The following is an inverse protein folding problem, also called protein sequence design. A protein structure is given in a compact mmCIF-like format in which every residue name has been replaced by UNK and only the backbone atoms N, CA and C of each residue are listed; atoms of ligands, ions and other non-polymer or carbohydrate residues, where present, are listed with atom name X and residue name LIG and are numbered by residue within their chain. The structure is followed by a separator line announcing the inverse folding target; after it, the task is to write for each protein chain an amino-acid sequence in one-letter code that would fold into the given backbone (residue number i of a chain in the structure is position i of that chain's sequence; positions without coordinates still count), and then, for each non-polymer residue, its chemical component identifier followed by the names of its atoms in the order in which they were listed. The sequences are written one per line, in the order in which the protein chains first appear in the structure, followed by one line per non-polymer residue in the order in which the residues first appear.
data_IF_751649712151
#
_entry.id   IF_751649712151
#
_cell.length_a   1.000
_cell.length_b   1.000
_cell.length_c   1.000
_cell.angle_alpha   90.00
_cell.angle_beta   90.00
_cell.angle_gamma   90.00
#
_symmetry.space_group_name_H-M   'P 1'
#
loop_
_entity.id
_entity.type
_entity.pdbx_description
1 polymer ?
#
# COMPACT_ATOMS: atom_id res chain seq x y z
N UNK A 1 -32.35 31.87 -20.20
CA UNK A 1 -32.33 30.95 -21.26
C UNK A 1 -30.60 30.33 -21.15
N UNK A 2 -30.73 28.86 -21.50
CA UNK A 2 -29.67 28.16 -21.38
C UNK A 2 -28.22 28.04 -22.78
N UNK A 3 -27.21 28.92 -22.14
CA UNK A 3 -26.21 28.61 -23.61
C UNK A 3 -25.47 27.21 -23.11
N UNK A 4 -25.06 26.86 -24.00
CA UNK A 4 -23.67 25.45 -23.90
C UNK A 4 -22.72 25.97 -24.66
N UNK A 5 -21.17 26.20 -23.96
CA UNK A 5 -20.38 26.30 -24.17
C UNK A 5 -19.62 25.16 -24.08
N UNK A 6 -19.10 25.27 -25.56
CA UNK A 6 -17.67 23.73 -25.85
C UNK A 6 -16.55 24.34 -25.98
N UNK A 7 -15.94 23.28 -25.58
CA UNK A 7 -14.43 23.64 -25.76
C UNK A 7 -13.42 22.23 -25.53
N UNK A 8 -12.71 22.06 -26.88
CA UNK A 8 -11.72 20.93 -26.73
C UNK A 8 -10.55 21.20 -26.08
N UNK A 9 -9.87 20.56 -25.15
CA UNK A 9 -8.41 20.59 -25.01
C UNK A 9 -7.14 20.48 -26.22
N UNK A 10 -6.55 20.80 -26.56
CA UNK A 10 -5.48 21.03 -27.78
C UNK A 10 -4.44 19.67 -27.39
N UNK A 11 -4.45 19.22 -25.93
CA UNK A 11 -3.49 18.81 -24.95
C UNK A 11 -3.84 17.29 -24.80
N UNK A 12 -3.17 16.20 -24.32
CA UNK A 12 -3.40 15.21 -23.69
C UNK A 12 -4.23 15.50 -22.28
N UNK A 13 -4.78 15.16 -22.00
CA UNK A 13 -5.70 14.70 -20.32
C UNK A 13 -4.75 14.27 -19.59
N UNK A 14 -3.70 13.73 -19.47
CA UNK A 14 -2.92 13.52 -18.93
C UNK A 14 -1.46 14.11 -18.26
N UNK A 15 -1.54 15.33 -18.84
CA UNK A 15 -0.54 16.66 -18.05
C UNK A 15 -1.56 17.16 -17.31
N UNK A 16 -1.16 16.48 -15.59
CA UNK A 16 -1.59 17.26 -14.74
C UNK A 16 -1.51 18.49 -14.43
N UNK A 17 -0.35 19.06 -14.52
CA UNK A 17 -0.27 20.62 -14.31
C UNK A 17 -0.72 21.50 -15.06
N UNK A 18 -1.07 21.49 -16.47
CA UNK A 18 -1.48 21.88 -17.32
C UNK A 18 -3.49 21.91 -17.00
N UNK A 19 -3.57 20.53 -16.61
CA UNK A 19 -5.18 20.45 -16.50
C UNK A 19 -5.31 21.41 -15.24
N UNK A 20 -4.74 21.25 -14.30
CA UNK A 20 -4.41 21.98 -12.82
C UNK A 20 -4.86 23.74 -13.19
N UNK A 21 -3.58 24.37 -14.02
CA UNK A 21 -3.82 25.24 -14.35
C UNK A 21 -5.16 26.07 -15.35
N UNK A 22 -5.54 24.84 -15.98
CA UNK A 22 -6.93 25.96 -16.49
C UNK A 22 -8.06 25.08 -15.69
N UNK A 23 -8.11 24.45 -14.98
CA UNK A 23 -9.31 24.30 -14.13
C UNK A 23 -9.53 25.38 -12.95
N UNK A 24 -7.93 26.04 -12.27
CA UNK A 24 -8.31 26.97 -11.41
C UNK A 24 -8.27 28.21 -12.30
N UNK A 25 -8.33 28.51 -13.26
CA UNK A 25 -8.17 29.36 -14.38
C UNK A 25 -9.93 29.18 -15.19
N UNK A 26 -10.25 28.55 -14.67
CA UNK A 26 -11.80 28.42 -15.69
C UNK A 26 -12.55 28.74 -14.09
N UNK A 27 -12.26 27.78 -13.16
CA UNK A 27 -13.08 28.47 -11.63
C UNK A 27 -12.75 29.70 -11.15
N UNK A 28 -11.59 30.72 -11.01
CA UNK A 28 -11.21 32.04 -11.47
C UNK A 28 -12.32 32.67 -12.33
N UNK A 29 -12.44 32.28 -13.28
CA UNK A 29 -13.17 33.32 -14.35
C UNK A 29 -14.66 32.73 -14.08
N UNK A 30 -15.08 31.74 -13.73
CA UNK A 30 -16.72 31.51 -12.99
C UNK A 30 -16.59 32.31 -11.94
N UNK A 31 -15.65 32.79 -11.08
CA UNK A 31 -16.06 33.36 -10.11
C UNK A 31 -16.00 34.80 -10.04
N UNK A 32 -15.65 35.22 -10.90
CA UNK A 32 -15.56 36.64 -11.49
C UNK A 32 -16.80 36.95 -12.35
N UNK A 33 -17.43 36.05 -13.03
CA UNK A 33 -18.44 35.81 -13.93
C UNK A 33 -19.98 36.18 -12.14
N UNK A 34 -20.10 35.10 -11.83
CA UNK A 34 -20.49 35.37 -10.22
C UNK A 34 -20.74 36.33 -9.67
N UNK A 35 -19.30 37.01 -9.53
CA UNK A 35 -19.58 38.11 -8.96
C UNK A 35 -20.16 39.22 -9.47
N UNK A 36 -20.30 39.60 -10.67
CA UNK A 36 -20.98 40.34 -11.53
C UNK A 36 -22.46 40.29 -11.79
N UNK A 37 -22.92 39.11 -11.99
CA UNK A 37 -23.78 38.42 -12.62
C UNK A 37 -24.63 37.02 -11.07
N UNK A 38 -24.79 37.56 -10.11
CA UNK A 38 -24.79 36.86 -8.72
C UNK A 38 -26.31 36.10 -9.34
N UNK A 39 -27.45 36.19 -10.27
CA UNK A 39 -28.46 35.44 -10.68
C UNK A 39 -28.16 34.14 -11.61
N UNK A 40 -26.79 34.37 -12.53
CA UNK A 40 -26.26 33.78 -13.76
C UNK A 40 -26.11 32.18 -12.83
N UNK A 41 -26.95 30.83 -13.29
CA UNK A 41 -26.05 29.96 -13.03
C UNK A 41 -25.29 29.07 -14.07
N UNK A 42 -23.38 28.65 -13.55
CA UNK A 42 -23.21 27.99 -14.54
C UNK A 42 -22.60 26.55 -14.01
N UNK A 43 -22.51 25.89 -14.87
CA UNK A 43 -22.50 24.45 -14.96
C UNK A 43 -21.63 24.05 -16.05
N UNK A 44 -20.51 23.42 -15.20
CA UNK A 44 -18.87 22.81 -16.21
C UNK A 44 -19.19 21.18 -15.96
N UNK A 45 -18.96 20.52 -16.93
CA UNK A 45 -18.75 19.53 -16.73
C UNK A 45 -17.95 18.71 -18.26
N UNK A 46 -16.84 17.83 -18.03
CA UNK A 46 -15.75 17.46 -18.62
C UNK A 46 -14.53 16.61 -17.61
N UNK A 47 -14.01 15.76 -18.47
CA UNK A 47 -13.03 14.80 -18.18
C UNK A 47 -11.86 15.68 -17.47
N UNK A 48 -11.85 16.96 -18.23
CA UNK A 48 -10.27 17.45 -17.16
C UNK A 48 -10.68 17.97 -15.74
N UNK A 49 -12.20 18.46 -15.91
CA UNK A 49 -12.69 18.69 -13.87
C UNK A 49 -12.15 17.11 -13.28
N UNK A 50 -12.63 15.87 -13.56
CA UNK A 50 -12.78 14.90 -13.27
C UNK A 50 -10.99 14.40 -13.00
N UNK A 51 -10.51 14.52 -13.97
CA UNK A 51 -9.32 14.62 -13.63
C UNK A 51 -8.43 14.74 -12.55
N UNK A 52 -8.39 16.68 -12.99
CA UNK A 52 -8.00 17.28 -11.88
C UNK A 52 -8.78 16.91 -10.16
N UNK A 53 -9.95 16.87 -10.32
CA UNK A 53 -10.07 16.49 -8.95
C UNK A 53 -9.90 14.83 -8.70
N UNK A 54 -9.36 13.89 -9.49
CA UNK A 54 -8.74 12.62 -9.35
C UNK A 54 -7.42 12.67 -8.56
N UNK A 55 -6.76 13.69 -9.42
CA UNK A 55 -5.21 14.08 -9.09
C UNK A 55 -4.67 14.64 -7.70
N UNK A 56 -5.88 15.37 -7.49
CA UNK A 56 -5.80 16.46 -6.17
C UNK A 56 -6.02 15.53 -4.64
N UNK A 57 -7.04 14.94 -5.57
CA UNK A 57 -7.52 13.78 -4.14
C UNK A 57 -6.29 12.79 -3.72
N UNK A 58 -6.14 11.87 -4.78
CA UNK A 58 -4.94 10.95 -4.91
C UNK A 58 -3.70 11.47 -4.52
N UNK A 59 -3.55 13.05 -4.30
CA UNK A 59 -2.32 13.76 -3.59
C UNK A 59 -2.80 13.94 -2.13
N UNK A 60 -4.07 14.23 -2.01
CA UNK A 60 -4.24 14.29 -0.64
C UNK A 60 -4.21 12.92 0.27
N UNK A 61 -4.93 11.89 -0.59
CA UNK A 61 -4.69 10.34 -0.32
C UNK A 61 -3.55 9.74 -0.02
N UNK A 62 -2.37 9.82 -0.73
CA UNK A 62 -0.80 9.79 -0.35
C UNK A 62 -0.48 10.81 0.58
N UNK A 63 -0.68 11.71 1.01
CA UNK A 63 -0.10 12.40 2.25
C UNK A 63 -0.56 11.83 3.48
N UNK A 64 -2.18 11.89 3.37
CA UNK A 64 -2.73 11.42 5.11
C UNK A 64 -2.73 9.60 5.03
N UNK A 65 -3.03 8.92 3.86
CA UNK A 65 -2.88 7.25 4.22
C UNK A 65 -1.53 7.36 4.23
N UNK A 66 -0.41 7.60 3.57
CA UNK A 66 0.90 7.28 3.61
C UNK A 66 1.81 7.98 5.14
N UNK A 67 1.26 8.98 5.46
CA UNK A 67 1.67 9.38 6.81
C UNK A 67 0.86 8.12 8.00
N UNK A 68 -0.36 8.26 7.60
CA UNK A 68 -1.12 7.26 8.71
C UNK A 68 -0.24 5.77 8.33
N UNK A 69 -0.03 5.46 7.49
CA UNK A 69 0.79 4.03 7.17
C UNK A 69 1.85 3.79 7.52
N UNK A 70 2.86 5.05 7.29
CA UNK A 70 4.65 5.02 8.30
C UNK A 70 4.45 5.34 9.80
N UNK A 71 3.16 6.15 10.13
CA UNK A 71 3.45 6.26 11.73
C UNK A 71 2.95 4.92 12.48
N UNK A 72 1.47 3.95 11.24
CA UNK A 72 0.95 2.69 12.43
C UNK A 72 2.07 1.71 11.93
N UNK A 73 3.01 1.70 11.29
CA UNK A 73 3.98 0.86 11.22
C UNK A 73 5.28 1.28 12.48
N UNK A 74 5.70 2.25 12.62
CA UNK A 74 6.32 2.77 13.45
C UNK A 74 5.96 2.60 14.95
N UNK A 75 4.31 2.46 14.74
CA UNK A 75 4.04 2.71 16.32
C UNK A 75 3.86 0.95 16.58
N UNK A 76 3.58 0.43 16.04
CA UNK A 76 3.62 -1.58 15.66
C UNK A 76 5.04 -1.73 15.72
N UNK A 77 6.09 -1.68 15.14
CA UNK A 77 7.16 -1.62 15.51
C UNK A 77 7.85 -1.16 16.96
N UNK A 78 7.66 -0.47 17.37
CA UNK A 78 7.96 0.62 18.74
C UNK A 78 7.33 -0.45 19.59
N UNK A 79 6.09 -0.85 19.58
CA UNK A 79 4.89 -1.26 20.55
C UNK A 79 5.63 -2.60 20.77
N UNK A 80 5.71 -4.02 20.01
CA UNK A 80 6.44 -4.48 19.91
C UNK A 80 7.78 -4.81 19.98
N UNK A 81 8.59 -4.58 19.91
CA UNK A 81 10.26 -4.35 19.87
C UNK A 81 10.68 -3.67 21.07
N UNK A 82 9.87 -2.12 21.35
CA UNK A 82 10.42 -1.53 22.08
C UNK A 82 11.75 -1.35 21.92
N UNK A 83 12.42 -0.72 20.84
CA UNK A 83 13.65 -0.66 20.13
C UNK A 83 13.66 0.00 19.24
N UNK A 84 14.62 0.67 18.85
CA UNK A 84 14.38 1.67 17.97
C UNK A 84 15.35 1.35 16.20
N UNK A 85 15.83 0.15 16.61
CA UNK A 85 16.66 -0.91 15.96
C UNK A 85 15.97 -1.66 14.68
N UNK A 86 15.40 -2.41 15.07
CA UNK A 86 13.99 -3.27 14.48
C UNK A 86 13.12 -1.89 13.31
N UNK A 87 12.90 -0.65 13.84
CA UNK A 87 12.51 0.41 12.80
C UNK A 87 13.37 0.69 12.00
N UNK A 88 14.78 1.09 12.04
CA UNK A 88 15.47 1.46 11.66
C UNK A 88 16.18 0.65 10.40
N UNK A 89 15.91 -1.11 10.60
CA UNK A 89 15.82 -1.92 9.44
C UNK A 89 14.65 -2.12 8.80
N UNK A 90 13.85 -2.33 9.79
CA UNK A 90 12.20 -2.29 8.56
C UNK A 90 12.56 -1.00 7.25
N UNK A 91 12.73 0.15 7.93
CA UNK A 91 12.68 1.29 7.17
C UNK A 91 13.45 1.54 6.10
N UNK A 92 15.17 0.70 5.96
CA UNK A 92 16.08 0.58 5.42
C UNK A 92 15.80 -0.49 4.22
N UNK A 93 14.67 -1.49 4.92
CA UNK A 93 14.62 -2.79 3.63
C UNK A 93 13.06 -1.92 2.57
N UNK A 94 11.99 -1.25 3.79
CA UNK A 94 11.16 0.11 2.64
C UNK A 94 11.12 0.84 1.52
N UNK A 95 12.74 1.23 2.19
CA UNK A 95 13.35 2.74 1.07
C UNK A 95 13.96 2.22 0.19
N UNK A 96 14.51 1.00 0.19
CA UNK A 96 15.00 0.61 -0.72
C UNK A 96 14.23 -0.69 -1.78
N UNK A 97 13.34 -1.11 -1.16
CA UNK A 97 12.17 -1.42 -2.20
C UNK A 97 11.82 -0.59 -3.10
N UNK A 98 11.10 0.79 -2.54
CA UNK A 98 10.51 1.72 -2.98
C UNK A 98 11.49 2.43 -3.86
N UNK A 99 12.94 2.47 -3.47
CA UNK A 99 14.06 3.43 -4.70
C UNK A 99 13.64 1.93 -6.03
N UNK A 100 14.37 0.82 -5.36
CA UNK A 100 14.15 0.09 -6.92
C UNK A 100 13.13 -0.41 -7.61
N UNK A 101 11.89 -0.45 -6.89
CA UNK A 101 10.86 -0.23 -7.75
C UNK A 101 10.27 0.91 -8.76
N UNK A 102 10.72 2.76 -7.84
CA UNK A 102 11.07 4.11 -8.97
C UNK A 102 11.49 3.36 -9.62
N UNK A 103 13.07 3.18 -9.73
CA UNK A 103 14.08 2.98 -10.43
C UNK A 103 13.81 1.89 -11.61
N UNK A 104 13.38 1.04 -11.63
CA UNK A 104 12.74 -0.10 -12.48
C UNK A 104 11.70 0.46 -13.03
N UNK A 105 10.55 0.86 -12.85
CA UNK A 105 9.34 1.20 -13.58
C UNK A 105 10.10 2.70 -13.71
N UNK A 106 10.90 3.67 -13.66
CA UNK A 106 11.23 4.75 -14.76
C UNK A 106 12.22 4.49 -16.03
N UNK A 107 12.76 3.20 -15.71
CA UNK A 107 13.61 3.34 -16.57
C UNK A 107 12.56 2.12 -17.92
N UNK A 108 11.65 1.31 -17.51
CA UNK A 108 10.79 0.77 -18.22
C UNK A 108 9.66 1.57 -19.05
N UNK A 109 9.30 2.77 -18.40
CA UNK A 109 8.02 3.62 -18.72
C UNK A 109 8.43 5.43 -19.08
N UNK A 110 9.66 5.33 -18.89
CA UNK A 110 10.41 6.84 -18.61
C UNK A 110 9.66 7.44 -17.72
N UNK A 111 8.32 7.71 -17.40
CA UNK A 111 7.54 8.43 -16.65
C UNK A 111 6.57 7.71 -15.53
N UNK A 112 6.07 8.47 -14.23
CA UNK A 112 5.88 7.95 -13.09
C UNK A 112 4.38 8.81 -12.93
N UNK A 113 3.56 7.56 -13.05
CA UNK A 113 1.97 8.46 -12.24
C UNK A 113 2.14 8.55 -11.15
N UNK A 114 1.41 9.81 -10.70
CA UNK A 114 1.43 9.75 -9.40
C UNK A 114 0.36 8.59 -8.46
N UNK A 115 -0.92 8.33 -9.31
CA UNK A 115 -1.37 7.22 -9.15
C UNK A 115 -1.24 5.35 -8.57
N UNK A 116 0.15 5.19 -9.88
CA UNK A 116 0.81 4.22 -9.55
C UNK A 116 1.53 4.30 -8.28
N UNK A 117 2.41 5.25 -7.76
CA UNK A 117 2.90 5.82 -6.07
C UNK A 117 1.60 5.28 -4.64
N UNK A 118 0.59 6.20 -5.66
CA UNK A 118 -0.49 6.07 -4.35
C UNK A 118 -0.88 4.05 -3.89
N UNK A 119 -1.23 3.59 -5.13
CA UNK A 119 -1.44 2.41 -5.24
C UNK A 119 -0.27 1.27 -4.33
N UNK A 120 0.47 1.45 -5.30
CA UNK A 120 1.71 1.23 -4.52
C UNK A 120 2.68 1.16 -2.83
N UNK A 121 1.31 2.03 -2.28
CA UNK A 121 1.54 2.17 -0.40
C UNK A 121 1.40 1.11 -0.27
N UNK A 122 0.61 -0.07 -0.60
CA UNK A 122 0.50 -0.88 0.18
C UNK A 122 1.62 -1.94 -0.11
N UNK A 123 2.98 -1.70 -0.76
CA UNK A 123 4.30 -2.42 -0.83
C UNK A 123 4.86 -1.93 1.24
N UNK A 124 4.67 -0.82 1.45
CA UNK A 124 5.37 -0.80 2.50
C UNK A 124 5.09 -1.72 3.52
N UNK A 125 3.89 -2.12 3.75
CA UNK A 125 3.12 -2.72 4.74
C UNK A 125 3.60 -4.32 4.28
N UNK A 126 3.63 -5.22 3.77
CA UNK A 126 4.19 -5.95 2.91
C UNK A 126 5.88 -6.09 2.52
N UNK A 127 6.44 -4.96 3.13
CA UNK A 127 7.84 -5.09 3.02
C UNK A 127 7.97 -4.98 4.44
N UNK A 128 7.06 -4.57 5.65
CA UNK A 128 7.65 -4.23 6.71
C UNK A 128 7.35 -5.64 7.42
N UNK A 129 6.44 -6.38 6.69
CA UNK A 129 6.25 -8.11 7.18
C UNK A 129 7.39 -9.05 6.96
N UNK A 130 7.93 -9.07 5.78
CA UNK A 130 9.41 -9.82 5.52
C UNK A 130 9.94 -9.10 6.95
N UNK A 131 10.52 -8.12 7.08
CA UNK A 131 11.55 -7.59 8.25
C UNK A 131 11.01 -8.20 9.78
N UNK A 132 9.45 -7.66 9.93
CA UNK A 132 8.87 -8.28 10.92
C UNK A 132 8.97 -9.69 11.28
N UNK A 133 8.87 -10.53 10.31
CA UNK A 133 8.70 -11.91 10.51
C UNK A 133 10.24 -12.65 11.02
N UNK A 134 10.78 -11.91 10.03
CA UNK A 134 12.41 -12.42 10.60
C UNK A 134 12.91 -12.11 11.40
N UNK A 135 11.94 -10.49 12.03
CA UNK A 135 12.67 -10.62 13.58
C UNK A 135 12.25 -11.06 15.03
N UNK A 136 10.81 -11.46 14.55
CA UNK A 136 10.07 -11.92 15.64
C UNK A 136 10.80 -13.63 15.75
N UNK A 137 11.20 -14.08 14.48
CA UNK A 137 12.08 -15.00 15.28
C UNK A 137 13.33 -14.95 15.58
N UNK A 138 14.09 -14.13 14.90
CA UNK A 138 14.81 -13.59 15.76
C UNK A 138 15.06 -13.45 17.38
N UNK A 139 13.81 -12.68 17.78
CA UNK A 139 13.33 -12.53 19.49
C UNK A 139 12.97 -13.04 20.17
N UNK A 140 12.74 -14.93 19.46
CA UNK A 140 12.35 -15.51 19.93
C UNK A 140 13.25 -17.20 20.64
N UNK A 141 13.77 -16.97 18.90
CA UNK A 141 15.17 -18.12 19.29
C UNK A 141 16.41 -17.69 18.76
N UNK A 142 16.71 -16.42 19.21
CA UNK A 142 17.74 -15.68 18.68
C UNK A 142 18.89 -16.41 20.11
N UNK A 143 18.64 -16.50 20.92
CA UNK A 143 19.48 -17.41 21.88
C UNK A 143 20.28 -18.56 21.77
N UNK A 144 19.90 -19.53 20.74
CA UNK A 144 20.01 -21.05 20.41
C UNK A 144 20.57 -20.61 18.79
N UNK A 145 20.23 -19.87 18.40
CA UNK A 145 20.50 -19.97 16.86
C UNK A 145 21.06 -18.27 16.15
N UNK A 146 21.89 -18.91 15.58
CA UNK A 146 23.36 -17.57 14.30
C UNK A 146 22.15 -16.87 13.91
N UNK A 147 21.96 -16.35 13.68
CA UNK A 147 21.26 -15.13 12.17
C UNK A 147 21.12 -16.06 11.09
N UNK A 148 21.95 -16.46 10.25
CA UNK A 148 21.68 -17.13 9.67
C UNK A 148 21.31 -18.26 9.54
N UNK A 149 20.90 -18.97 11.12
CA UNK A 149 20.32 -19.99 10.71
C UNK A 149 18.92 -19.84 11.11
N UNK A 150 18.26 -18.82 11.59
CA UNK A 150 17.30 -18.37 11.73
C UNK A 150 16.85 -17.58 10.49
N UNK A 151 17.77 -17.17 9.63
CA UNK A 151 17.15 -17.33 8.35
C UNK A 151 16.87 -17.91 7.27
N UNK A 152 17.67 -19.25 7.27
CA UNK A 152 17.75 -20.29 6.63
C UNK A 152 16.53 -20.97 6.87
N UNK A 153 15.61 -21.59 8.72
CA UNK A 153 14.41 -21.33 8.81
C UNK A 153 12.72 -20.72 8.35
N UNK A 154 13.76 -19.49 7.91
CA UNK A 154 12.54 -18.42 7.22
C UNK A 154 12.42 -18.00 5.76
N UNK A 155 13.40 -18.02 4.95
CA UNK A 155 13.85 -17.95 3.87
C UNK A 155 13.04 -18.79 3.01
N UNK A 156 12.26 -19.72 2.76
CA UNK A 156 11.88 -20.40 2.18
C UNK A 156 10.10 -20.04 2.36
N UNK A 157 9.75 -19.66 3.84
CA UNK A 157 8.34 -19.02 4.03
C UNK A 157 8.70 -17.47 3.21
N UNK A 158 9.37 -16.96 3.12
CA UNK A 158 10.05 -15.45 2.45
C UNK A 158 9.68 -15.68 0.94
N UNK A 159 10.39 -16.55 0.43
CA UNK A 159 10.83 -16.63 -0.88
C UNK A 159 9.61 -17.06 -1.34
N UNK A 160 8.70 -17.90 -0.94
CA UNK A 160 7.19 -18.41 -1.19
C UNK A 160 6.37 -17.60 -1.18
N UNK A 161 6.27 -16.46 0.14
CA UNK A 161 5.46 -14.86 0.16
C UNK A 161 5.57 -14.42 -0.96
N UNK A 162 7.02 -14.19 -1.23
CA UNK A 162 7.66 -13.24 -2.64
C UNK A 162 6.94 -13.36 -3.62
N UNK A 163 7.56 -15.21 -4.13
CA UNK A 163 6.94 -15.35 -5.50
C UNK A 163 5.58 -15.49 -5.82
N UNK A 164 4.40 -15.82 -4.73
CA UNK A 164 3.41 -16.07 -4.90
C UNK A 164 2.52 -14.80 -5.34
N UNK A 165 3.23 -13.53 -4.79
CA UNK A 165 3.06 -11.79 -4.27
C UNK A 165 3.27 -11.23 -6.03
N UNK A 166 4.37 -11.63 -6.21
CA UNK A 166 5.03 -11.24 -7.67
C UNK A 166 4.37 -11.56 -8.69
N UNK A 167 4.06 -13.25 -8.38
CA UNK A 167 3.10 -13.77 -9.88
C UNK A 167 2.04 -12.26 -10.03
N UNK A 168 1.34 -12.66 -8.87
CA UNK A 168 -0.37 -11.62 -8.67
C UNK A 168 0.06 -10.59 -9.18
N UNK A 169 0.89 -9.54 -8.75
CA UNK A 169 1.14 -8.60 -9.72
C UNK A 169 1.65 -8.70 -11.02
N UNK A 170 2.13 -9.55 -11.59
CA UNK A 170 2.42 -10.15 -12.66
C UNK A 170 1.58 -10.08 -13.98
N UNK A 171 0.67 -11.14 -13.19
CA UNK A 171 -0.41 -11.05 -13.83
C UNK A 171 -1.78 -9.98 -14.01
N UNK A 172 -1.34 -8.80 -12.76
CA UNK A 172 -1.97 -7.60 -13.41
C UNK A 172 -1.58 -6.95 -14.40
N UNK A 173 -0.37 -7.17 -14.63
CA UNK A 173 0.67 -6.82 -16.02
C UNK A 173 -0.24 -6.77 -17.30
N UNK A 174 -1.36 -7.74 -17.52
CA UNK A 174 -1.78 -8.02 -18.47
C UNK A 174 -3.00 -7.24 -18.95
N UNK A 175 -3.50 -6.71 -17.63
CA UNK A 175 -4.62 -5.93 -17.48
C UNK A 175 -3.93 -3.83 -18.37
N UNK A 176 -5.29 -4.43 -19.72
CA UNK A 176 -4.86 -2.96 -20.25
C UNK A 176 -4.68 -1.38 -20.21
N UNK A 177 -4.82 -1.33 -18.91
CA UNK A 177 -4.62 0.01 -17.99
C UNK A 177 -3.05 0.24 -17.64
N UNK A 178 -2.66 1.58 -18.54
CA UNK A 178 -0.90 1.65 -17.83
C UNK A 178 -0.94 2.04 -16.53
N UNK A 179 -1.75 2.37 -15.46
CA UNK A 179 -1.38 2.87 -14.41
C UNK A 179 -1.33 1.35 -13.79
N UNK A 180 -2.09 0.76 -13.84
CA UNK A 180 -1.93 -0.99 -13.31
C UNK A 180 -0.84 -1.43 -13.97
N UNK A 181 -0.32 -1.42 -15.09
CA UNK A 181 0.93 -2.36 -15.26
C UNK A 181 1.94 -1.46 -14.65
N UNK A 182 1.95 -0.17 -14.55
CA UNK A 182 3.35 0.87 -14.04
C UNK A 182 3.51 -0.23 -12.65
N UNK A 183 1.85 -0.29 -11.85
CA UNK A 183 1.87 -0.39 -10.43
C UNK A 183 2.36 -2.09 -10.07
N UNK A 184 1.75 -3.15 -11.29
CA UNK A 184 2.66 -3.90 -11.30
C UNK A 184 4.32 -4.45 -11.22
N UNK A 185 4.62 -3.73 -12.13
CA UNK A 185 6.12 -3.19 -12.14
C UNK A 185 6.73 -2.95 -10.85
N UNK A 186 6.44 -1.98 -10.91
CA UNK A 186 6.82 -1.31 -9.29
C UNK A 186 6.63 -1.77 -7.95
N UNK A 187 5.35 -2.83 -7.71
CA UNK A 187 5.23 -3.89 -6.68
C UNK A 187 5.92 -5.23 -7.10
N UNK A 188 6.31 -5.67 -8.19
CA UNK A 188 7.18 -7.03 -8.31
C UNK A 188 8.85 -6.12 -8.07
N UNK A 189 9.03 -5.27 -8.67
CA UNK A 189 10.80 -5.07 -8.77
C UNK A 189 11.25 -4.56 -6.93
N UNK A 190 10.10 -3.28 -6.29
CA UNK A 190 10.10 -2.98 -5.12
C UNK A 190 10.30 -3.97 -4.03
N UNK A 191 8.89 -5.52 -4.01
CA UNK A 191 8.98 -6.18 -3.25
C UNK A 191 10.24 -7.77 -3.30
N UNK A 192 10.47 -7.78 -4.41
CA UNK A 192 12.12 -8.21 -4.52
C UNK A 192 12.97 -7.35 -4.39
N UNK A 193 13.23 -6.44 -3.87
CA UNK A 193 14.71 -5.98 -3.03
C UNK A 193 14.43 -5.69 -2.05
N UNK A 194 13.21 -5.30 -1.65
CA UNK A 194 12.97 -5.26 -0.18
C UNK A 194 13.12 -7.25 0.40
N UNK A 195 12.27 -7.76 0.05
CA UNK A 195 12.66 -8.96 0.18
C UNK A 195 14.84 -9.44 0.58
N UNK A 196 14.89 -9.31 -0.69
CA UNK A 196 16.72 -9.20 -0.49
C UNK A 196 17.40 -8.67 0.33
N UNK A 197 17.06 -7.27 0.08
CA UNK A 197 17.49 -6.85 1.35
C UNK A 197 17.28 -7.41 3.16
N UNK A 198 16.41 -7.81 3.12
CA UNK A 198 16.23 -8.49 4.33
C UNK A 198 17.10 -9.91 4.55
N UNK A 199 17.16 -10.63 3.38
CA UNK A 199 17.75 -12.06 3.13
C UNK A 199 19.74 -11.44 3.55
N UNK A 200 20.13 -10.53 3.01
CA UNK A 200 21.58 -10.03 2.89
C UNK A 200 21.88 -9.19 3.79
N UNK A 201 20.93 -8.54 4.56
CA UNK A 201 21.80 -7.01 5.26
C UNK A 201 21.31 -7.51 6.66
N UNK A 202 20.05 -7.77 6.82
CA UNK A 202 19.66 -8.24 8.06
C UNK A 202 20.51 -9.31 8.76
N UNK A 203 20.69 -10.57 7.88
CA UNK A 203 21.47 -11.04 9.35
C UNK A 203 23.14 -10.35 10.16
N UNK A 204 23.33 -9.78 9.16
CA UNK A 204 24.65 -9.37 9.56
C UNK A 204 24.30 -7.66 10.60
N UNK A 205 23.02 -6.94 10.08
CA UNK A 205 22.62 -5.95 10.69
C UNK A 205 22.39 -6.57 12.42
N UNK A 206 21.62 -7.95 12.33
CA UNK A 206 20.62 -8.33 13.34
C UNK A 206 21.41 -9.26 14.84
N UNK A 207 23.14 -9.02 14.43
CA UNK A 207 24.11 -9.91 15.54
C UNK A 207 24.06 -9.58 16.87
N UNK A 208 23.63 -8.60 17.26
CA UNK A 208 23.50 -8.02 18.73
C UNK A 208 21.93 -7.49 19.26
N UNK A 209 20.51 -8.25 18.68
CA UNK A 209 19.87 -8.26 19.29
C UNK A 209 19.11 -9.17 20.79
N UNK A 210 18.96 -7.99 21.31
CA UNK A 210 18.27 -8.69 22.79
C UNK A 210 17.10 -9.43 22.84
N UNK A 211 17.16 -10.97 22.98
CA UNK A 211 15.94 -12.06 23.53
C UNK A 211 15.34 -10.99 23.99
N UNK A 212 13.70 -11.03 23.61
CA UNK A 212 12.45 -10.94 24.10
C UNK A 212 11.16 -11.55 24.18
N UNK A 213 10.68 -11.60 25.46
CA UNK A 213 9.10 -12.24 25.66
C UNK A 213 8.34 -11.38 24.35
N UNK A 214 7.27 -12.40 23.49
CA UNK A 214 6.48 -12.00 22.85
C UNK A 214 5.74 -10.82 23.63
N UNK A 215 5.03 -9.89 22.95
CA UNK A 215 3.86 -9.11 24.06
C UNK A 215 3.06 -10.04 23.51
N UNK A 216 1.78 -9.25 24.98
CA UNK A 216 0.62 -10.32 24.59
C UNK A 216 0.84 -11.67 24.53
N UNK A 217 1.57 -12.51 24.98
CA UNK A 217 1.76 -14.10 24.56
C UNK A 217 0.53 -14.85 25.42
N UNK A 218 0.35 -14.43 27.15
CA UNK A 218 -0.98 -15.00 27.83
C UNK A 218 -2.34 -14.81 27.12
N UNK A 219 -2.64 -13.71 26.22
CA UNK A 219 -3.92 -13.07 25.46
C UNK A 219 -3.54 -14.12 24.43
N UNK A 220 -2.58 -14.22 23.35
CA UNK A 220 -2.60 -14.89 21.99
C UNK A 220 -2.66 -16.62 23.07
N UNK A 221 -2.16 -17.26 23.45
CA UNK A 221 -2.62 -18.44 23.85
C UNK A 221 -3.69 -18.84 24.46
N UNK A 222 -4.71 -17.97 25.50
CA UNK A 222 -5.88 -17.96 25.49
C UNK A 222 -6.40 -18.30 24.41
N UNK A 223 -6.58 -17.76 23.80
CA UNK A 223 -7.38 -17.55 22.21
C UNK A 223 -6.79 -18.38 21.79
N UNK A 224 -5.92 -18.96 21.51
CA UNK A 224 -5.62 -20.04 20.62
C UNK A 224 -6.19 -21.07 21.39
N UNK A 225 -5.93 -21.56 22.72
CA UNK A 225 -6.74 -22.79 23.28
C UNK A 225 -7.92 -22.49 23.54
N UNK A 226 -8.86 -21.72 23.34
CA UNK A 226 -10.15 -21.37 23.00
C UNK A 226 -10.61 -21.79 22.09
N UNK A 227 -9.64 -21.68 20.87
CA UNK A 227 -9.89 -22.03 19.29
C UNK A 227 -9.40 -23.34 19.27
N UNK A 228 -8.53 -24.01 19.62
CA UNK A 228 -8.31 -25.47 19.46
C UNK A 228 -9.28 -26.25 20.46
N UNK A 229 -9.46 -26.00 21.44
CA UNK A 229 -10.41 -26.63 22.66
C UNK A 229 -11.79 -26.27 21.98
N UNK A 230 -11.77 -25.57 21.81
CA UNK A 230 -13.97 -25.54 22.10
C UNK A 230 -14.39 -25.74 20.64
N UNK A 231 -15.00 -26.76 20.32
CA UNK A 231 -15.45 -26.85 19.06
C UNK A 231 -16.60 -26.07 18.06
N UNK A 232 -17.51 -25.39 19.14
CA UNK A 232 -18.50 -24.03 18.86
C UNK A 232 -18.02 -23.08 18.38
N UNK A 233 -16.33 -22.58 18.81
CA UNK A 233 -15.57 -21.42 18.60
C UNK A 233 -15.04 -21.89 17.22
N UNK A 234 -14.17 -23.09 16.98
CA UNK A 234 -13.39 -23.60 15.88
C UNK A 234 -14.52 -23.55 14.84
N UNK A 235 -15.63 -24.12 15.08
CA UNK A 235 -16.45 -24.60 13.76
C UNK A 235 -17.71 -23.10 13.41
N UNK A 236 -18.18 -22.56 14.89
CA UNK A 236 -19.15 -22.07 14.71
C UNK A 236 -19.29 -20.81 13.97
N UNK A 237 -17.61 -20.08 14.32
CA UNK A 237 -17.16 -18.83 13.95
C UNK A 237 -16.57 -18.74 12.36
N UNK A 238 -16.07 -19.48 11.59
CA UNK A 238 -16.22 -19.83 10.64
C UNK A 238 -17.18 -19.61 9.58
N UNK A 239 -18.37 -20.79 10.16
CA UNK A 239 -19.86 -20.68 9.62
C UNK A 239 -20.55 -19.45 9.46
N UNK A 240 -20.66 -19.06 10.98
CA UNK A 240 -21.33 -17.52 10.87
C UNK A 240 -21.22 -16.70 10.51
N UNK A 241 -19.71 -17.03 9.95
CA UNK A 241 -18.80 -15.81 9.23
C UNK A 241 -19.30 -15.67 7.79
N UNK A 242 -19.45 -17.03 7.27
CA UNK A 242 -19.58 -17.41 5.86
C UNK A 242 -20.85 -16.94 5.26
N UNK A 243 -21.77 -17.71 6.58
CA UNK A 243 -23.39 -17.35 6.01
C UNK A 243 -23.59 -15.32 6.35
N UNK A 244 -22.63 -15.01 7.19
CA UNK A 244 -22.79 -13.45 7.20
C UNK A 244 -22.15 -13.01 6.15
N UNK A 245 -21.50 -13.20 5.41
CA UNK A 245 -20.93 -13.01 3.98
C UNK A 245 -21.88 -13.31 2.97
N UNK A 246 -22.30 -14.42 3.25
CA UNK A 246 -23.17 -15.20 2.11
C UNK A 246 -24.52 -14.47 2.02
N UNK A 247 -24.80 -13.53 2.94
CA UNK A 247 -26.24 -12.87 2.95
C UNK A 247 -25.40 -11.32 2.55
N UNK A 248 -24.45 -11.28 2.71
CA UNK A 248 -23.67 -9.88 2.15
C UNK A 248 -23.55 -9.66 0.83
N UNK A 249 -23.22 -10.97 0.64
CA UNK A 249 -23.16 -11.12 -1.49
C UNK A 249 -24.76 -11.11 -1.67
N UNK A 250 -25.31 -11.81 -1.10
CA UNK A 250 -27.04 -11.93 -1.67
C UNK A 250 -27.40 -10.14 -1.78
N UNK A 251 -27.19 -9.64 -1.06
CA UNK A 251 -26.99 -8.05 -0.75
C UNK A 251 -26.70 -6.95 -1.42
N UNK A 252 -25.30 -7.45 -2.39
CA UNK A 252 -24.38 -6.69 -3.61
C UNK A 252 -25.33 -6.20 -4.66
N UNK A 253 -26.12 -4.81 -4.85
CA UNK A 253 -26.43 -4.37 -5.70
C UNK A 253 -25.33 -3.74 -6.61
N UNK A 254 -25.55 -4.18 -7.85
CA UNK A 254 -24.15 -3.40 -8.53
C UNK A 254 -24.60 -2.06 -9.18
N UNK A 255 -24.23 -0.56 -8.58
CA UNK A 255 -24.24 0.46 -9.30
C UNK A 255 -23.76 0.83 -10.66
N UNK A 256 -24.87 0.14 -11.56
CA UNK A 256 -24.70 0.87 -13.16
C UNK A 256 -24.76 2.22 -12.84
#
# INVERSE_FOLDING_TARGET
YWYLLHGELAGSSFDMQQTHQLVTTLNALQQTLKSQYPQAQLLSRGTVFYSDYASQQAKNDISTLGVATVLGVILLIVSVFRSVRPLLLSLLSIAIGALAGTVVTLLLFGELHLMTLVMSMSIIGISADYTIYYLTERMVHGAEHSPWQSLAKVRNALLLALLTTVVAYLFMMLAPFPGIRQMAVFAAAGLSASCLTVMFWHPWLCRGMPVRPVPLRGMMQRWLNAWRDSKPLSVGLPVALALLSAIGIARLREDD
#
